data_IF_199050882562
#
_entry.id   IF_199050882562
#
_cell.length_a   1.000
_cell.length_b   1.000
_cell.length_c   1.000
_cell.angle_alpha   90.00
_cell.angle_beta   90.00
_cell.angle_gamma   90.00
#
_symmetry.space_group_name_H-M   'P 1'
#
loop_
_entity.id
_entity.type
_entity.pdbx_description
1 polymer ?
#
# COMPACT_ATOMS: atom_id res chain seq x y z
N UNK A 1 -14.48 -14.77 -12.82
CA UNK A 1 -13.88 -13.80 -11.73
C UNK A 1 -12.35 -14.64 -11.51
N UNK A 2 -11.28 -14.07 -11.42
CA UNK A 2 -9.99 -14.77 -11.20
C UNK A 2 -10.15 -14.65 -9.52
N UNK A 3 -9.98 -16.22 -8.90
CA UNK A 3 -10.33 -16.30 -7.68
C UNK A 3 -8.57 -15.97 -7.44
N UNK A 4 -8.40 -15.33 -6.11
CA UNK A 4 -7.23 -15.08 -5.55
C UNK A 4 -6.75 -15.58 -3.98
N UNK A 5 -6.55 -15.15 -3.05
CA UNK A 5 -6.41 -15.35 -1.89
C UNK A 5 -7.48 -15.61 -1.31
N UNK A 6 -7.68 -16.39 -0.25
CA UNK A 6 -8.96 -17.18 0.26
C UNK A 6 -9.75 -17.63 -0.18
N UNK A 7 -9.76 -17.84 -1.68
CA UNK A 7 -10.76 -18.26 -2.45
C UNK A 7 -11.27 -17.25 -3.25
N UNK A 8 -11.14 -15.73 -2.87
CA UNK A 8 -12.17 -14.56 -2.81
C UNK A 8 -11.31 -14.48 -4.48
N UNK A 9 -12.53 -13.47 -5.09
CA UNK A 9 -11.98 -12.64 -6.09
C UNK A 9 -10.76 -11.34 -5.98
N UNK A 10 -9.61 -11.64 -6.51
CA UNK A 10 -8.84 -10.48 -6.59
C UNK A 10 -9.53 -8.80 -6.44
N UNK A 11 -10.36 -8.35 -7.00
CA UNK A 11 -11.37 -7.23 -6.80
C UNK A 11 -11.98 -7.36 -5.87
N UNK A 12 -12.20 -7.86 -4.89
CA UNK A 12 -12.73 -8.13 -3.22
C UNK A 12 -11.87 -7.23 -2.43
N UNK A 13 -10.37 -8.16 -2.69
CA UNK A 13 -8.96 -7.47 -1.94
C UNK A 13 -8.61 -6.16 -2.86
N UNK A 14 -8.93 -5.89 -3.93
CA UNK A 14 -8.45 -4.90 -4.37
C UNK A 14 -9.29 -3.59 -4.04
N UNK A 15 -10.85 -3.51 -3.59
CA UNK A 15 -12.18 -2.75 -2.97
C UNK A 15 -11.39 -2.68 -1.70
N UNK A 16 -10.81 -3.75 -0.70
CA UNK A 16 -10.99 -3.47 0.65
C UNK A 16 -9.62 -2.75 0.81
N UNK A 17 -8.58 -2.89 -0.35
CA UNK A 17 -7.08 -2.11 0.27
C UNK A 17 -6.90 -0.81 -0.48
N UNK A 18 -8.17 -0.21 -1.51
CA UNK A 18 -8.67 0.80 -1.50
C UNK A 18 -9.32 1.42 -0.48
N UNK A 19 -10.17 1.13 0.27
CA UNK A 19 -10.49 1.39 1.68
C UNK A 19 -9.71 1.89 2.81
N UNK A 20 -8.41 0.95 2.68
CA UNK A 20 -7.54 1.12 3.96
C UNK A 20 -6.75 2.33 3.87
N UNK A 21 -6.31 2.23 2.16
CA UNK A 21 -5.64 3.46 1.53
C UNK A 21 -6.21 4.88 1.60
N UNK A 22 -7.51 5.33 1.74
CA UNK A 22 -8.12 6.10 1.95
C UNK A 22 -8.56 6.50 3.71
N UNK A 23 -8.70 5.48 4.33
CA UNK A 23 -8.75 5.81 6.07
C UNK A 23 -7.24 6.43 6.11
N UNK A 24 -5.51 5.63 5.59
CA UNK A 24 -4.96 6.02 6.01
C UNK A 24 -4.38 7.80 5.49
N UNK A 25 -4.49 7.80 4.56
CA UNK A 25 -5.11 9.16 4.10
C UNK A 25 -5.51 10.45 4.52
N UNK A 26 -6.78 10.08 5.20
CA UNK A 26 -7.66 10.57 5.77
C UNK A 26 -7.48 10.98 7.67
N UNK A 27 -7.65 9.64 8.14
CA UNK A 27 -7.97 9.72 9.87
C UNK A 27 -6.93 8.92 10.41
N UNK A 28 -6.33 8.21 9.75
CA UNK A 28 -5.08 7.47 10.46
C UNK A 28 -3.79 8.03 10.38
N UNK A 29 -3.45 9.31 11.08
CA UNK A 29 -2.47 10.21 10.20
C UNK A 29 -1.22 9.74 11.93
N UNK A 30 -0.08 8.96 11.42
CA UNK A 30 1.04 8.57 12.26
C UNK A 30 1.36 9.87 13.30
N UNK A 31 1.32 9.57 14.64
CA UNK A 31 1.65 10.65 15.11
C UNK A 31 3.15 11.14 15.15
N UNK A 32 4.17 10.60 14.74
CA UNK A 32 5.38 10.62 13.90
C UNK A 32 5.61 11.65 13.47
N UNK A 33 4.67 12.10 12.47
CA UNK A 33 4.24 13.00 11.39
C UNK A 33 4.20 14.23 11.87
N UNK A 34 3.51 14.19 12.93
CA UNK A 34 2.67 15.67 12.93
C UNK A 34 3.91 16.79 13.94
N UNK A 35 5.46 15.32 14.47
CA UNK A 35 6.74 16.44 14.87
C UNK A 35 7.79 16.08 13.32
N UNK A 36 7.34 15.37 12.38
CA UNK A 36 8.75 15.74 11.52
C UNK A 36 8.51 16.82 10.65
N UNK A 37 9.57 16.92 9.76
CA UNK A 37 9.65 18.05 8.74
C UNK A 37 10.23 17.50 7.36
N UNK A 38 10.48 17.88 6.35
CA UNK A 38 10.31 17.79 4.66
C UNK A 38 10.20 16.25 4.24
N UNK A 39 11.19 15.44 4.08
CA UNK A 39 11.02 14.43 3.42
C UNK A 39 10.16 12.85 4.34
N UNK A 40 10.90 13.36 5.73
CA UNK A 40 10.22 12.15 6.69
C UNK A 40 9.07 12.45 6.89
N UNK A 41 8.52 13.91 6.60
CA UNK A 41 6.78 14.12 7.02
C UNK A 41 6.30 13.52 5.92
N UNK A 42 6.81 13.81 4.73
CA UNK A 42 5.83 13.47 3.41
C UNK A 42 6.24 11.76 3.28
N UNK A 43 7.13 10.84 3.78
CA UNK A 43 6.70 9.48 3.76
C UNK A 43 6.10 9.04 4.95
N UNK A 44 5.96 9.70 6.15
CA UNK A 44 5.12 9.15 7.30
C UNK A 44 3.75 9.24 7.24
N UNK A 45 3.43 10.42 6.07
CA UNK A 45 1.85 11.57 6.14
C UNK A 45 1.35 10.19 5.06
N UNK A 46 2.46 9.83 3.99
CA UNK A 46 1.62 9.33 2.77
C UNK A 46 2.36 8.31 2.70
N UNK A 47 3.35 7.34 3.19
CA UNK A 47 3.92 5.78 2.54
C UNK A 47 3.03 5.07 3.06
N UNK A 48 2.65 4.84 4.20
CA UNK A 48 1.45 3.92 4.52
C UNK A 48 0.49 3.78 3.60
N UNK A 49 -0.62 4.48 3.35
CA UNK A 49 -1.45 4.77 2.02
C UNK A 49 -0.89 4.34 0.84
N UNK A 50 0.33 4.92 0.34
CA UNK A 50 0.49 4.45 -1.05
C UNK A 50 0.70 3.55 -0.66
N UNK A 51 1.46 2.17 0.22
CA UNK A 51 1.51 0.76 0.36
C UNK A 51 0.12 0.35 -0.34
N UNK A 52 -1.15 0.56 0.47
CA UNK A 52 -2.51 0.20 0.43
C UNK A 52 -3.07 0.48 -1.19
N UNK A 53 -2.47 1.51 -1.79
CA UNK A 53 -2.79 1.75 -3.18
C UNK A 53 -1.66 0.99 -3.80
N UNK A 54 -0.53 0.73 -3.61
CA UNK A 54 0.02 -0.10 -4.66
C UNK A 54 -0.58 -1.67 -4.68
N UNK A 55 -0.99 -1.98 -3.60
CA UNK A 55 -1.51 -3.23 -3.55
C UNK A 55 -3.22 -3.37 -3.94
N UNK A 56 -4.18 -2.54 -3.78
CA UNK A 56 -4.87 -2.20 -4.96
C UNK A 56 -4.53 -2.24 -6.47
N UNK A 57 -3.50 -1.49 -6.62
CA UNK A 57 -3.21 -2.01 -8.20
C UNK A 57 -2.95 -3.04 -8.28
N UNK A 58 -2.19 -3.89 -7.68
CA UNK A 58 -1.57 -5.58 -7.84
C UNK A 58 -2.55 -6.37 -7.81
N UNK A 59 -3.91 -6.12 -7.26
CA UNK A 59 -5.06 -7.11 -6.81
C UNK A 59 -5.92 -6.64 -7.94
N UNK A 60 -5.73 -5.41 -8.77
CA UNK A 60 -6.38 -5.48 -9.97
C UNK A 60 -5.83 -6.03 -11.40
N UNK A 61 -4.31 -5.56 -11.03
CA UNK A 61 -3.69 -6.38 -12.48
C UNK A 61 -3.65 -7.95 -12.40
N UNK A 62 -3.97 -9.07 -11.37
CA UNK A 62 -4.04 -10.35 -10.71
C UNK A 62 -5.36 -10.44 -11.03
N UNK A 63 -6.62 -9.35 -11.11
CA UNK A 63 -7.63 -9.84 -10.94
C UNK A 63 -8.45 -9.57 -12.70
N UNK A 64 -7.55 -8.70 -13.60
CA UNK A 64 -7.88 -8.87 -14.85
C UNK A 64 -7.73 -9.86 -16.10
N UNK A 65 -5.99 -10.01 -16.09
CA UNK A 65 -5.39 -10.90 -16.79
C UNK A 65 -4.66 -11.49 -15.93
N UNK A 66 -4.21 -13.37 -16.33
CA UNK A 66 -3.15 -13.78 -15.76
C UNK A 66 -1.68 -13.27 -16.60
N UNK A 67 -1.56 -13.04 -17.58
CA UNK A 67 -0.71 -11.94 -18.12
C UNK A 67 0.33 -10.90 -17.60
N UNK A 68 -0.72 -10.52 -16.61
CA UNK A 68 -0.15 -9.17 -16.33
C UNK A 68 0.36 -9.50 -15.02
N UNK A 69 0.31 -10.87 -14.10
CA UNK A 69 1.19 -11.41 -12.92
C UNK A 69 2.68 -10.81 -13.01
N UNK A 70 3.56 -10.68 -13.88
CA UNK A 70 4.38 -10.37 -13.73
C UNK A 70 4.61 -8.58 -13.60
N UNK A 71 4.08 -7.40 -13.89
CA UNK A 71 3.70 -6.69 -13.45
C UNK A 71 3.38 -5.96 -12.23
N UNK A 72 2.21 -6.77 -12.18
CA UNK A 72 1.81 -7.44 -10.58
C UNK A 72 2.67 -7.58 -9.43
N UNK A 73 3.32 -8.57 -9.64
CA UNK A 73 4.89 -8.70 -8.91
C UNK A 73 5.67 -7.36 -8.48
N UNK A 74 6.07 -6.88 -9.58
CA UNK A 74 7.05 -5.53 -9.63
C UNK A 74 5.89 -4.63 -8.96
N UNK A 75 4.91 -4.12 -8.80
CA UNK A 75 3.83 -3.14 -8.37
C UNK A 75 3.81 -3.83 -6.99
N UNK A 76 3.63 -5.21 -6.10
CA UNK A 76 3.74 -5.62 -5.16
C UNK A 76 5.17 -5.37 -4.57
N UNK A 77 6.53 -5.38 -5.22
CA UNK A 77 7.81 -5.01 -5.12
C UNK A 77 8.19 -3.77 -4.48
N UNK A 78 7.50 -2.80 -5.36
CA UNK A 78 7.39 -1.75 -5.13
C UNK A 78 6.44 -0.65 -3.68
N UNK A 79 5.43 -1.71 -3.30
CA UNK A 79 4.77 -1.81 -2.19
C UNK A 79 5.53 -2.28 -1.12
N UNK A 80 6.22 -3.36 -1.34
CA UNK A 80 7.37 -3.97 -0.35
C UNK A 80 8.22 -2.80 0.15
N UNK A 81 8.80 -2.55 -0.77
CA UNK A 81 10.10 -1.32 -0.50
C UNK A 81 9.63 0.20 0.08
N UNK A 82 8.36 0.54 -0.50
CA UNK A 82 7.68 1.83 0.23
C UNK A 82 6.93 1.54 1.45
N UNK A 83 6.69 0.23 2.18
CA UNK A 83 6.81 -0.31 3.54
C UNK A 83 7.91 -0.46 4.16
N UNK A 84 8.81 -0.66 3.93
CA UNK A 84 9.93 -0.72 4.74
C UNK A 84 10.94 0.91 4.72
N UNK A 85 10.46 1.43 3.56
CA UNK A 85 11.01 3.08 3.85
C UNK A 85 10.07 3.23 4.96
N UNK A 86 8.85 3.18 5.00
CA UNK A 86 7.86 3.76 5.40
C UNK A 86 8.33 3.09 7.06
N UNK A 87 8.65 2.56 7.45
CA UNK A 87 8.96 1.30 8.65
C UNK A 87 9.99 2.09 9.31
N UNK A 88 11.39 2.02 8.39
CA UNK A 88 12.23 3.11 8.60
C UNK A 88 11.93 4.34 9.42
N UNK A 89 11.20 4.65 8.62
CA UNK A 89 11.40 6.46 8.63
C UNK A 89 10.20 6.90 10.72
N UNK A 90 9.21 5.47 10.66
CA UNK A 90 8.56 5.46 11.60
C UNK A 90 9.40 4.84 13.34
N UNK A 91 10.24 4.24 12.99
CA UNK A 91 11.17 3.40 13.61
C UNK A 91 12.48 3.95 13.99
N UNK A 92 12.94 4.97 13.39
CA UNK A 92 14.15 5.62 13.84
C UNK A 92 13.98 6.94 14.78
N UNK A 93 13.22 6.63 15.46
CA UNK A 93 12.83 7.76 16.94
C UNK A 93 14.01 7.22 18.01
N UNK A 94 15.12 8.15 17.90
CA UNK A 94 15.79 8.29 18.94
C UNK A 94 15.63 9.87 19.09
#
# INVERSE_FOLDING_TARGET
MIKGFLNLPWFAWAGLALVVAVIYSITLIPKEALTATGFRFFILRWGHALVWVLLTINFVLRGISPNLNGIANLVAAAGGVMYLLFMLMALMVK
#
